data_IF_091070524407
#
_entry.id   IF_091070524407
#
_cell.length_a   1.000
_cell.length_b   1.000
_cell.length_c   1.000
_cell.angle_alpha   90.00
_cell.angle_beta   90.00
_cell.angle_gamma   90.00
#
_symmetry.space_group_name_H-M   'P 1'
#
loop_
_entity.id
_entity.type
_entity.pdbx_description
1 polymer ?
#
# COMPACT_ATOMS: atom_id res chain seq x y z
N UNK A 1 10.44 -2.91 -11.55
CA UNK A 1 9.70 -1.85 -10.88
C UNK A 1 10.23 -1.35 -9.45
N UNK A 2 9.85 -0.29 -9.14
CA UNK A 2 10.55 1.14 -8.17
C UNK A 2 9.81 0.80 -7.04
N UNK A 3 10.48 0.42 -6.16
CA UNK A 3 10.29 0.42 -4.63
C UNK A 3 9.81 1.43 -4.24
N UNK A 4 10.08 2.51 -4.61
CA UNK A 4 10.01 4.09 -4.13
C UNK A 4 8.52 4.62 -4.48
N UNK A 5 8.19 3.97 -5.62
CA UNK A 5 7.08 4.06 -6.06
C UNK A 5 6.14 2.89 -5.28
N UNK A 6 6.26 1.92 -5.13
CA UNK A 6 5.02 1.31 -4.17
C UNK A 6 4.91 1.59 -3.05
N UNK A 7 6.02 1.87 -2.55
CA UNK A 7 5.93 2.57 -0.72
C UNK A 7 5.43 3.95 -0.86
N UNK A 8 5.96 4.54 -1.71
CA UNK A 8 5.16 5.99 -1.53
C UNK A 8 3.42 5.27 -2.16
N UNK A 9 3.33 5.20 -2.68
CA UNK A 9 1.81 4.54 -3.14
C UNK A 9 0.77 4.03 -1.90
N UNK A 10 1.64 2.71 -1.82
CA UNK A 10 1.01 2.34 -0.48
C UNK A 10 0.58 3.44 1.09
N UNK A 11 1.75 4.66 0.90
CA UNK A 11 1.61 5.51 2.06
C UNK A 11 0.42 6.59 1.86
N UNK A 12 0.59 6.88 0.54
CA UNK A 12 -0.57 7.46 0.15
C UNK A 12 -2.16 6.93 0.13
N UNK A 13 -2.33 5.97 0.22
CA UNK A 13 -3.40 5.01 0.17
C UNK A 13 -3.93 5.15 2.13
N UNK A 14 -2.89 4.96 2.67
CA UNK A 14 -3.16 4.49 4.26
C UNK A 14 -3.10 5.97 4.69
N UNK A 15 -2.58 7.19 4.15
CA UNK A 15 -3.03 8.69 4.53
C UNK A 15 -4.28 8.62 4.21
N UNK A 16 -5.20 8.13 2.98
CA UNK A 16 -6.25 8.55 2.03
C UNK A 16 -7.23 7.62 3.32
N UNK A 17 -6.50 6.52 3.58
CA UNK A 17 -7.61 5.79 4.61
C UNK A 17 -7.98 6.60 5.85
N UNK A 18 -7.34 7.09 6.15
CA UNK A 18 -6.79 7.93 7.42
C UNK A 18 -7.98 9.07 7.60
N UNK A 19 -8.10 9.72 6.28
CA UNK A 19 -8.76 10.80 6.31
C UNK A 19 -10.31 10.37 6.09
N UNK A 20 -10.25 8.98 5.62
CA UNK A 20 -12.19 8.58 5.20
C UNK A 20 -12.32 8.08 6.39
N UNK A 21 -11.71 7.80 7.57
CA UNK A 21 -11.69 7.23 8.89
C UNK A 21 -12.10 8.52 9.52
N UNK A 22 -11.88 9.32 9.53
CA UNK A 22 -11.49 10.74 10.53
C UNK A 22 -13.67 11.49 9.63
N UNK A 23 -13.77 11.04 8.54
CA UNK A 23 -14.65 11.04 7.80
C UNK A 23 -15.94 10.34 8.10
N UNK A 24 -16.06 9.60 8.17
CA UNK A 24 -16.70 8.14 8.83
C UNK A 24 -16.99 7.66 7.28
N UNK A 25 -16.47 7.82 6.43
CA UNK A 25 -16.54 7.32 5.22
C UNK A 25 -15.83 5.94 5.33
N UNK A 26 -16.47 4.76 5.68
CA UNK A 26 -16.03 3.51 6.43
C UNK A 26 -15.42 2.53 4.84
N UNK A 27 -16.15 2.68 4.11
CA UNK A 27 -16.14 2.10 2.84
C UNK A 27 -15.03 2.34 2.03
N UNK A 28 -14.91 3.87 1.78
CA UNK A 28 -13.68 4.16 1.17
C UNK A 28 -12.54 3.72 1.48
N UNK A 29 -12.46 4.11 3.50
CA UNK A 29 -11.14 3.36 4.35
C UNK A 29 -10.90 2.04 3.49
N UNK A 30 -12.11 1.61 3.59
CA UNK A 30 -11.45 -0.15 3.01
C UNK A 30 -10.90 -0.22 1.85
N UNK A 31 -11.58 0.26 0.87
CA UNK A 31 -10.94 0.50 -0.25
C UNK A 31 -9.50 0.82 -0.50
N UNK A 32 -9.14 1.96 0.48
CA UNK A 32 -7.98 2.37 0.36
C UNK A 32 -6.62 1.54 1.39
N UNK A 33 -7.20 1.12 2.23
CA UNK A 33 -6.40 0.05 2.62
C UNK A 33 -6.44 -1.45 1.82
N UNK A 34 -7.55 -1.73 1.29
CA UNK A 34 -6.99 -2.58 0.11
C UNK A 34 -5.88 -2.49 -0.87
N UNK A 35 -5.58 -1.04 -1.48
CA UNK A 35 -5.13 -0.78 -2.40
C UNK A 35 -3.83 -0.70 -1.57
N UNK A 36 -3.54 -0.83 -0.06
CA UNK A 36 -2.69 -0.11 -0.20
C UNK A 36 -1.72 -1.77 0.73
N UNK A 37 -2.60 -2.61 0.49
CA UNK A 37 -2.02 -3.89 0.95
C UNK A 37 -1.35 -4.46 -0.86
N UNK A 38 -2.65 -4.13 -1.37
CA UNK A 38 -1.67 -4.91 -3.22
C UNK A 38 -0.26 -4.06 -2.89
N UNK A 39 -0.04 -2.57 -2.90
CA UNK A 39 0.92 -1.82 -3.28
C UNK A 39 1.84 -2.58 -1.77
N UNK A 40 1.43 -2.75 -0.98
CA UNK A 40 2.66 -3.47 0.27
C UNK A 40 3.24 -5.28 -0.58
N UNK A 41 1.99 -6.09 -0.99
CA UNK A 41 2.33 -7.50 -1.48
C UNK A 41 3.18 -7.09 -2.02
N UNK A 42 3.03 -6.18 -3.63
CA UNK A 42 3.82 -6.25 -4.89
C UNK A 42 5.11 -5.46 -3.87
N UNK A 43 5.46 -4.82 -3.29
CA UNK A 43 6.68 -4.33 -2.63
C UNK A 43 7.52 -5.38 -2.05
N UNK A 44 7.22 -6.34 -1.45
CA UNK A 44 7.55 -7.52 -0.91
C UNK A 44 7.66 -9.01 -1.98
N UNK A 45 7.15 -8.75 -2.98
CA UNK A 45 7.32 -9.17 -3.89
C UNK A 45 8.92 -9.07 -4.70
N UNK A 46 9.15 -7.83 -5.27
CA UNK A 46 10.52 -7.06 -5.48
C UNK A 46 11.25 -7.46 -4.24
N UNK A 47 11.26 -7.31 -3.07
CA UNK A 47 12.23 -7.42 -2.01
C UNK A 47 12.67 -9.15 -1.63
N UNK A 48 11.38 -9.57 -2.09
CA UNK A 48 11.89 -11.64 -2.11
C UNK A 48 12.91 -11.83 -3.36
N UNK A 49 12.25 -11.23 -4.29
CA UNK A 49 13.23 -11.02 -5.50
C UNK A 49 14.68 -11.21 -5.51
N UNK A 50 15.44 -9.78 -4.71
CA UNK A 50 16.34 -9.49 -4.47
C UNK A 50 17.01 -10.30 -3.67
N UNK A 51 16.09 -10.79 -2.58
CA UNK A 51 16.61 -11.59 -1.96
C UNK A 51 17.19 -13.24 -1.96
N UNK A 52 16.52 -13.60 -3.03
CA UNK A 52 16.65 -14.87 -3.77
C UNK A 52 17.97 -14.91 -4.18
N UNK A 53 18.60 -13.79 -4.46
CA UNK A 53 19.92 -13.31 -5.50
C UNK A 53 21.04 -14.42 -4.24
N UNK A 54 20.66 -15.18 -2.99
CA UNK A 54 21.39 -15.54 -2.50
C UNK A 54 22.05 -17.06 -2.60
#
# INVERSE_FOLDING_TARGET
MNEEYLAAKANLCLNQAQEDLKQEEIARAIKNLERANSALYRLGLVREGESDDN
#
